data_IF_267783702221
#
_entry.id   IF_267783702221
#
_cell.length_a   1.000
_cell.length_b   1.000
_cell.length_c   1.000
_cell.angle_alpha   90.00
_cell.angle_beta   90.00
_cell.angle_gamma   90.00
#
_symmetry.space_group_name_H-M   'P 1'
#
loop_
_entity.id
_entity.type
_entity.pdbx_description
1 polymer ?
#
# COMPACT_ATOMS: atom_id res chain seq x y z
N UNK A 1 4.57 10.37 -13.70
CA UNK A 1 4.72 9.37 -14.93
C UNK A 1 3.41 9.34 -15.71
N UNK A 2 3.37 10.21 -16.92
CA UNK A 2 1.89 9.65 -17.89
C UNK A 2 2.29 9.17 -18.92
N UNK A 3 0.89 8.41 -19.08
CA UNK A 3 1.11 7.30 -19.62
C UNK A 3 0.40 7.52 -21.56
N UNK A 4 1.33 7.73 -22.66
CA UNK A 4 0.92 8.46 -23.61
C UNK A 4 -0.33 7.28 -24.39
N UNK A 5 -0.92 6.49 -23.98
CA UNK A 5 -2.17 6.20 -24.35
C UNK A 5 -2.97 5.09 -23.43
N UNK A 6 -3.71 6.16 -22.50
CA UNK A 6 -4.24 5.81 -21.62
C UNK A 6 -5.85 5.08 -21.98
N UNK A 7 -5.97 3.82 -21.08
CA UNK A 7 -7.22 3.25 -21.21
C UNK A 7 -8.35 4.04 -20.57
N UNK A 8 -8.18 5.22 -19.52
CA UNK A 8 -8.90 5.66 -18.91
C UNK A 8 -8.15 7.25 -18.70
N UNK A 9 -8.81 8.07 -19.52
CA UNK A 9 -8.11 10.01 -19.40
C UNK A 9 -8.21 10.20 -18.26
N UNK A 10 -9.17 9.47 -17.39
CA UNK A 10 -9.00 10.05 -15.81
C UNK A 10 -7.45 9.59 -15.02
N UNK A 11 -7.29 8.67 -15.72
CA UNK A 11 -5.49 8.03 -14.55
C UNK A 11 -4.97 7.96 -15.77
N UNK A 12 -4.36 8.87 -16.26
CA UNK A 12 -3.39 9.15 -17.37
C UNK A 12 -1.52 8.47 -16.40
N UNK A 13 -1.51 8.65 -15.32
CA UNK A 13 -0.71 8.33 -15.15
C UNK A 13 -0.16 6.83 -14.68
N UNK A 14 0.61 6.56 -14.18
CA UNK A 14 1.50 5.33 -13.86
C UNK A 14 1.24 5.43 -12.14
N UNK A 15 0.53 4.27 -11.47
CA UNK A 15 0.58 4.32 -9.78
C UNK A 15 1.66 4.21 -9.27
N UNK A 16 2.27 5.39 -8.88
CA UNK A 16 3.07 5.30 -7.71
C UNK A 16 3.03 4.33 -6.31
N UNK A 17 2.34 4.34 -6.03
CA UNK A 17 1.23 3.75 -4.47
C UNK A 17 0.24 2.83 -5.28
N UNK A 18 0.11 1.72 -4.01
CA UNK A 18 -1.30 0.94 -3.76
C UNK A 18 -2.15 2.00 -3.34
N UNK A 19 -1.82 2.72 -2.20
CA UNK A 19 -2.73 2.95 -1.13
C UNK A 19 -3.47 4.27 -1.85
N UNK A 20 -3.81 4.82 -2.62
CA UNK A 20 -4.53 5.91 -3.40
C UNK A 20 -6.21 4.55 -3.83
N UNK A 21 -5.85 3.99 -4.46
CA UNK A 21 -6.38 2.91 -4.91
C UNK A 21 -7.61 2.29 -3.74
N UNK A 22 -6.64 1.83 -2.45
CA UNK A 22 -7.18 1.03 -1.45
C UNK A 22 -7.70 1.72 -0.50
N UNK A 23 -7.60 3.11 -0.26
CA UNK A 23 -8.24 4.00 0.43
C UNK A 23 -9.35 4.28 -0.13
N UNK A 24 -9.43 4.44 -1.64
CA UNK A 24 -11.13 4.68 -2.52
C UNK A 24 -11.85 3.50 -2.13
N UNK A 25 -11.35 2.26 -2.40
CA UNK A 25 -12.15 1.10 -1.90
C UNK A 25 -12.53 0.94 -0.70
N UNK A 26 -12.13 1.48 0.41
CA UNK A 26 -12.67 1.51 1.54
C UNK A 26 -13.42 2.71 2.21
N UNK A 27 -12.99 3.98 1.02
CA UNK A 27 -14.65 5.20 1.12
C UNK A 27 -15.32 4.67 0.38
N UNK A 28 -15.55 4.03 -1.08
CA UNK A 28 -16.89 3.12 -1.26
C UNK A 28 -17.31 2.70 -0.38
N UNK A 29 -16.57 1.49 0.03
CA UNK A 29 -17.59 -0.05 1.48
C UNK A 29 -18.36 1.41 2.11
N UNK A 30 -17.45 2.38 3.07
CA UNK A 30 -18.12 2.37 3.86
C UNK A 30 -19.13 3.74 3.64
N UNK A 31 -19.02 4.31 2.70
CA UNK A 31 -20.41 4.95 1.68
C UNK A 31 -21.69 4.13 1.70
N UNK A 32 -21.17 2.41 1.58
CA UNK A 32 -22.15 1.69 1.62
C UNK A 32 -22.50 0.60 2.97
N UNK A 33 -22.19 1.56 3.35
CA UNK A 33 -22.58 0.95 5.28
C UNK A 33 -21.93 -0.25 5.48
N UNK A 34 -21.18 -0.67 4.80
CA UNK A 34 -19.87 -1.55 5.01
C UNK A 34 -18.35 -1.02 5.54
N UNK A 35 -18.32 -0.79 7.01
CA UNK A 35 -17.40 0.26 7.37
C UNK A 35 -16.03 -0.61 7.98
N UNK A 36 -16.76 -2.03 8.27
CA UNK A 36 -15.20 -2.92 8.85
C UNK A 36 -14.59 -3.27 7.50
N UNK A 37 -14.07 -2.97 6.74
CA UNK A 37 -13.80 -4.24 5.14
C UNK A 37 -12.27 -4.33 5.68
N UNK A 38 -12.06 -5.76 5.10
CA UNK A 38 -10.81 -6.15 5.33
C UNK A 38 -10.05 -6.47 3.95
N UNK A 39 -9.38 -5.66 3.25
CA UNK A 39 -8.79 -5.89 2.38
C UNK A 39 -7.12 -6.01 1.59
N UNK A 40 -6.98 -6.36 0.42
CA UNK A 40 -5.66 -6.51 0.64
C UNK A 40 -5.82 -6.29 -1.59
N UNK A 41 -4.51 -5.77 -1.75
CA UNK A 41 -3.95 -5.77 -3.13
C UNK A 41 -2.61 -6.22 -3.32
N UNK A 42 -2.19 -6.76 -4.13
CA UNK A 42 -0.72 -7.19 -4.87
C UNK A 42 -0.93 -6.52 -6.40
N UNK A 43 -0.02 -5.75 -6.49
CA UNK A 43 0.72 -5.22 -7.90
C UNK A 43 1.47 -4.43 -7.83
N UNK A 44 1.68 -3.91 -9.14
CA UNK A 44 2.54 -2.99 -9.66
C UNK A 44 2.64 -1.66 -9.33
N UNK A 45 3.56 -0.77 -8.84
CA UNK A 45 3.88 0.17 -8.61
C UNK A 45 4.87 0.97 -9.15
N UNK A 46 5.10 2.13 -9.87
CA UNK A 46 6.04 2.76 -10.86
C UNK A 46 6.54 3.93 -9.96
N UNK A 47 7.67 4.08 -9.35
CA UNK A 47 8.72 5.25 -9.51
C UNK A 47 9.55 5.91 -10.07
N UNK A 48 9.70 7.25 -10.04
CA UNK A 48 10.56 7.80 -10.70
C UNK A 48 12.23 7.10 -11.27
N UNK A 49 12.87 7.10 -12.28
CA UNK A 49 14.15 6.73 -12.78
C UNK A 49 14.68 7.26 -11.42
N UNK A 50 15.89 5.83 -11.25
CA UNK A 50 17.39 6.21 -10.54
C UNK A 50 17.98 7.74 -11.47
N UNK A 51 18.64 8.26 -10.85
CA UNK A 51 19.85 9.06 -11.58
C UNK A 51 20.13 8.87 -12.35
N UNK A 52 19.90 8.90 -14.06
CA UNK A 52 20.77 8.25 -15.00
C UNK A 52 19.88 7.50 -15.98
N UNK A 53 18.65 6.92 -14.90
CA UNK A 53 18.15 6.05 -16.26
C UNK A 53 16.94 6.90 -17.23
N UNK A 54 16.18 6.04 -17.82
CA UNK A 54 15.01 6.46 -18.70
C UNK A 54 14.12 6.06 -18.49
N UNK A 55 13.74 4.23 -17.69
CA UNK A 55 13.02 3.78 -17.45
C UNK A 55 12.74 3.73 -15.98
N UNK A 56 11.33 4.02 -15.83
CA UNK A 56 11.08 4.01 -14.40
C UNK A 56 11.00 2.71 -13.29
N UNK A 57 11.53 2.83 -12.18
CA UNK A 57 11.58 1.44 -11.61
C UNK A 57 10.19 1.18 -10.63
N UNK A 58 9.94 -0.06 -11.61
CA UNK A 58 9.26 -1.06 -11.03
C UNK A 58 9.50 -1.82 -9.71
N UNK A 59 8.27 -1.96 -9.19
CA UNK A 59 7.94 -2.73 -8.05
C UNK A 59 6.87 -3.53 -7.72
N UNK A 60 6.71 -4.71 -7.47
CA UNK A 60 5.53 -5.91 -7.16
C UNK A 60 5.14 -5.39 -5.67
N UNK A 61 3.97 -4.77 -4.90
CA UNK A 61 4.06 -4.65 -3.56
C UNK A 61 2.88 -5.24 -3.28
N UNK A 62 2.40 -5.78 -2.11
CA UNK A 62 1.30 -5.85 -1.27
C UNK A 62 0.65 -4.44 -0.80
N UNK A 63 -0.53 -4.46 -0.71
CA UNK A 63 -1.21 -3.71 0.61
C UNK A 63 -2.32 -4.31 1.01
N UNK A 64 -1.96 -4.24 2.41
CA UNK A 64 -3.36 -4.33 3.53
C UNK A 64 -4.10 -3.34 4.08
N UNK A 65 -4.99 -3.47 3.92
CA UNK A 65 -6.19 -2.53 4.94
C UNK A 65 -7.03 -3.19 5.97
N UNK A 66 -7.36 -3.13 6.98
CA UNK A 66 -7.88 -3.40 7.99
C UNK A 66 -8.86 -2.47 8.54
N UNK A 67 -10.29 -1.63 8.43
CA UNK A 67 -10.89 -1.01 8.16
C UNK A 67 -11.18 -1.37 10.05
N UNK A 68 -11.38 -0.25 10.73
CA UNK A 68 -12.01 -0.52 12.39
C UNK A 68 -11.34 -1.35 13.17
N UNK A 69 -9.95 -1.53 12.69
CA UNK A 69 -8.59 -2.29 13.26
C UNK A 69 -7.78 -1.45 14.57
N UNK A 70 -7.14 -1.74 14.64
CA UNK A 70 -5.93 -1.30 15.60
C UNK A 70 -4.54 -1.51 14.80
N UNK A 71 -3.66 -0.82 15.32
CA UNK A 71 -2.12 -0.85 14.44
C UNK A 71 -1.77 -1.94 14.75
N UNK A 72 -2.27 -3.05 16.28
CA UNK A 72 -1.33 -4.02 16.86
C UNK A 72 -2.31 -5.47 15.66
N UNK A 73 -3.54 -5.04 14.90
CA UNK A 73 -3.81 -6.04 14.01
C UNK A 73 -2.53 -5.91 12.70
N UNK A 74 -2.40 -4.97 12.45
CA UNK A 74 -1.36 -4.72 10.89
C UNK A 74 0.21 -5.51 11.88
N UNK A 75 0.28 -5.40 12.62
CA UNK A 75 1.94 -6.17 13.13
C UNK A 75 1.52 -7.79 12.83
N UNK A 76 0.02 -8.00 13.55
CA UNK A 76 -0.87 -9.78 13.63
C UNK A 76 -0.77 -10.18 11.67
N UNK A 77 -1.19 -9.39 11.22
CA UNK A 77 -0.83 -9.37 9.83
C UNK A 77 0.44 -9.97 9.20
N UNK A 78 1.38 -8.96 9.59
CA UNK A 78 2.61 -8.80 8.76
C UNK A 78 3.07 -10.33 9.14
N UNK A 79 3.17 -10.84 10.51
CA UNK A 79 3.44 -11.90 10.99
C UNK A 79 2.99 -13.18 9.97
N UNK A 80 1.71 -13.27 10.06
CA UNK A 80 0.86 -14.41 9.29
C UNK A 80 1.54 -14.27 7.85
N UNK A 81 2.21 -12.78 7.13
CA UNK A 81 2.63 -12.59 5.80
C UNK A 81 3.59 -13.26 5.78
N UNK A 82 4.77 -13.22 6.73
CA UNK A 82 5.93 -13.49 6.59
C UNK A 82 6.07 -14.99 7.03
N UNK A 83 4.84 -15.97 7.71
CA UNK A 83 5.09 -17.38 7.56
C UNK A 83 4.52 -18.00 6.65
N UNK A 84 3.80 -17.22 6.22
CA UNK A 84 3.24 -18.00 4.67
C UNK A 84 3.81 -17.77 3.54
N UNK A 85 4.55 -16.97 3.36
CA UNK A 85 5.68 -17.00 2.39
C UNK A 85 7.48 -16.95 2.67
N UNK A 86 7.50 -17.80 4.00
CA UNK A 86 8.56 -18.22 5.07
C UNK A 86 9.81 -16.93 4.89
N UNK A 87 9.34 -15.92 4.79
CA UNK A 87 10.20 -14.52 5.16
C UNK A 87 10.42 -14.46 6.39
N UNK A 88 11.92 -14.40 6.53
CA UNK A 88 12.82 -14.17 7.76
C UNK A 88 11.81 -12.58 8.45
N UNK A 89 11.57 -12.96 9.46
CA UNK A 89 10.69 -11.58 10.36
C UNK A 89 11.83 -10.53 10.51
N UNK A 90 11.76 -9.39 10.08
CA UNK A 90 13.04 -8.04 10.27
C UNK A 90 12.07 -6.92 11.33
N UNK A 91 13.11 -6.67 11.53
CA UNK A 91 12.41 -5.58 12.61
C UNK A 91 11.29 -4.61 12.33
N UNK A 92 10.69 -4.36 13.49
CA UNK A 92 9.53 -3.48 13.54
C UNK A 92 10.26 -2.40 14.07
N UNK A 93 9.85 -0.95 13.71
CA UNK A 93 11.06 0.00 14.23
C UNK A 93 9.45 1.34 13.93
N UNK A 94 9.11 1.77 15.28
CA UNK A 94 8.29 3.25 15.23
C UNK A 94 9.03 4.07 14.22
N UNK A 95 8.18 4.45 13.60
CA UNK A 95 8.63 5.84 12.31
C UNK A 95 7.19 6.89 12.08
N UNK A 96 7.53 8.02 12.09
CA UNK A 96 6.96 9.25 11.54
C UNK A 96 6.65 8.45 10.08
N UNK A 97 5.23 8.76 9.59
CA UNK A 97 4.92 8.49 7.97
C UNK A 97 3.50 9.66 8.00
N UNK A 98 4.20 10.42 6.84
CA UNK A 98 2.88 11.35 6.43
C UNK A 98 1.35 11.21 6.32
N UNK A 99 0.71 11.55 6.55
CA UNK A 99 -0.76 10.84 6.43
C UNK A 99 -0.98 9.29 7.49
N UNK A 100 0.23 8.92 8.44
CA UNK A 100 -0.27 7.87 9.09
C UNK A 100 -0.63 9.12 10.43
N UNK A 101 -0.86 8.13 11.56
CA UNK A 101 -0.97 8.57 13.06
C UNK A 101 0.13 8.26 13.85
N UNK A 102 1.04 9.53 14.40
CA UNK A 102 2.32 9.38 14.39
C UNK A 102 2.99 8.47 15.63
N UNK A 103 1.84 7.85 16.69
CA UNK A 103 2.17 6.82 17.57
C UNK A 103 1.99 5.48 16.90
N UNK A 104 1.10 5.83 16.03
CA UNK A 104 0.61 4.01 15.25
C UNK A 104 1.12 4.23 13.97
N UNK A 105 2.71 4.39 13.21
CA UNK A 105 2.82 4.06 12.77
C UNK A 105 4.92 3.27 12.56
N UNK A 106 4.97 2.65 11.62
CA UNK A 106 6.01 1.73 11.69
C UNK A 106 6.94 1.64 10.62
N UNK A 107 7.62 1.07 10.37
CA UNK A 107 8.36 0.61 9.21
C UNK A 107 9.55 -0.50 9.77
N UNK A 108 9.12 -1.67 8.35
CA UNK A 108 9.97 -3.07 8.56
C UNK A 108 11.03 -2.48 7.71
N UNK A 109 11.77 -3.37 8.77
CA UNK A 109 13.61 -3.43 8.27
C UNK A 109 14.46 -4.88 8.40
#
# INVERSE_FOLDING_TARGET
MRVTNPLDQAEPLLRPSLLPGMLRAVATNARHQNPNVRLFEVGRVFRPPASGDVLPIERELVAVVLAGADATDAVRVWDVLCDAIRLERGSIEAADRPGLHPTRAARLR
#
